data_IF_192889992159
#
_entry.id   IF_192889992159
#
_cell.length_a   1.000
_cell.length_b   1.000
_cell.length_c   1.000
_cell.angle_alpha   90.00
_cell.angle_beta   90.00
_cell.angle_gamma   90.00
#
_symmetry.space_group_name_H-M   'P 1'
#
loop_
_entity.id
_entity.type
_entity.pdbx_description
1 polymer ?
#
# COMPACT_ATOMS: atom_id res chain seq x y z
N UNK A 1 -18.34 12.87 -18.61
CA UNK A 1 -17.67 12.82 -17.19
C UNK A 1 -16.38 13.55 -17.38
N UNK A 2 -15.60 14.32 -17.16
CA UNK A 2 -14.17 14.45 -17.27
C UNK A 2 -13.33 13.35 -16.01
N UNK A 3 -12.23 12.35 -16.41
CA UNK A 3 -11.29 11.72 -16.18
C UNK A 3 -10.57 12.55 -15.15
N UNK A 4 -10.77 12.64 -13.97
CA UNK A 4 -9.70 13.06 -13.22
C UNK A 4 -9.96 12.92 -11.33
N UNK A 5 -8.34 12.89 -10.94
CA UNK A 5 -8.48 12.29 -9.16
C UNK A 5 -9.70 13.46 -8.63
N UNK A 6 -9.61 12.33 -7.30
CA UNK A 6 -11.37 12.93 -7.11
C UNK A 6 -10.75 12.78 -5.43
N UNK A 7 -11.64 13.68 -4.48
CA UNK A 7 -11.25 14.35 -3.23
C UNK A 7 -12.26 13.92 -2.40
N UNK A 8 -12.15 12.69 -1.66
CA UNK A 8 -13.50 12.27 -1.01
C UNK A 8 -13.33 12.40 0.40
N UNK A 9 -14.66 12.70 1.08
CA UNK A 9 -14.33 13.05 2.38
C UNK A 9 -15.04 11.88 3.41
N UNK A 10 -14.12 11.04 3.95
CA UNK A 10 -14.62 10.02 5.24
C UNK A 10 -14.73 10.28 6.48
N UNK A 11 -15.98 9.96 7.15
CA UNK A 11 -16.29 10.51 8.81
C UNK A 11 -15.25 9.77 9.75
N UNK A 12 -14.63 10.36 10.26
CA UNK A 12 -13.67 9.39 11.67
C UNK A 12 -14.31 10.10 13.37
N UNK A 13 -14.71 8.91 14.00
CA UNK A 13 -14.54 9.15 15.68
C UNK A 13 -12.92 10.07 16.01
N UNK A 14 -13.69 10.53 16.90
CA UNK A 14 -13.03 11.26 18.06
C UNK A 14 -11.89 10.21 18.43
N UNK A 15 -10.55 10.08 18.74
CA UNK A 15 -9.34 9.43 18.64
C UNK A 15 -9.31 9.12 20.39
N UNK A 16 -9.33 8.11 21.24
CA UNK A 16 -8.95 7.79 22.49
C UNK A 16 -7.97 8.29 22.94
N UNK A 17 -7.19 8.16 22.12
CA UNK A 17 -5.88 8.33 22.62
C UNK A 17 -5.01 9.52 22.31
N UNK A 18 -4.59 10.50 23.27
CA UNK A 18 -4.20 11.98 23.09
C UNK A 18 -2.37 11.62 22.71
N UNK A 19 -1.98 12.17 21.76
CA UNK A 19 -0.42 12.54 21.29
C UNK A 19 0.29 13.35 22.77
N UNK A 20 1.12 12.68 23.26
CA UNK A 20 1.79 12.85 24.35
C UNK A 20 2.51 14.37 24.26
N UNK A 21 2.60 15.35 25.10
CA UNK A 21 3.24 16.75 24.90
C UNK A 21 4.86 16.61 24.51
N UNK A 22 5.19 17.25 22.88
CA UNK A 22 6.57 17.14 22.66
C UNK A 22 6.77 15.71 21.68
N UNK A 23 5.51 15.08 21.85
CA UNK A 23 5.84 13.81 20.80
C UNK A 23 4.98 14.63 19.15
N UNK A 24 5.69 13.86 18.29
CA UNK A 24 5.13 13.92 16.82
C UNK A 24 4.04 12.72 16.68
N UNK A 25 2.93 13.01 16.06
CA UNK A 25 2.10 11.92 15.22
C UNK A 25 2.43 10.82 15.20
N UNK A 26 3.92 10.46 14.30
CA UNK A 26 4.62 9.78 13.68
C UNK A 26 5.57 8.74 14.67
N UNK A 27 6.00 9.60 15.70
CA UNK A 27 6.67 8.82 16.28
C UNK A 27 5.59 8.18 17.67
N UNK A 28 4.31 8.82 17.65
CA UNK A 28 3.64 8.25 18.74
C UNK A 28 3.05 7.13 17.52
N UNK A 29 2.58 7.12 16.41
CA UNK A 29 1.83 5.69 15.57
C UNK A 29 2.79 5.03 16.08
N UNK A 30 4.29 4.83 15.94
CA UNK A 30 5.07 3.88 15.81
C UNK A 30 5.30 3.45 17.33
N UNK A 31 4.82 4.01 18.21
CA UNK A 31 5.45 3.00 19.01
C UNK A 31 4.97 2.33 20.11
N UNK A 32 5.64 1.24 20.60
CA UNK A 32 5.12 -0.23 21.15
C UNK A 32 3.70 0.42 21.95
N UNK A 33 3.32 1.25 22.98
CA UNK A 33 2.19 1.89 23.27
C UNK A 33 1.05 1.47 22.31
N UNK A 34 1.17 2.39 21.22
CA UNK A 34 -0.13 2.76 20.44
C UNK A 34 0.04 1.32 19.54
N UNK A 35 0.86 0.42 18.99
CA UNK A 35 0.67 -0.63 18.08
C UNK A 35 -0.45 -1.51 19.56
N UNK A 36 -0.05 -2.10 20.64
CA UNK A 36 -0.69 -2.31 21.60
C UNK A 36 -1.87 -2.17 21.78
N UNK A 37 -2.40 -0.52 21.65
CA UNK A 37 -3.44 -0.15 21.79
C UNK A 37 -4.30 -0.25 20.44
N UNK A 38 -3.62 -0.08 19.12
CA UNK A 38 -3.98 -0.88 18.07
C UNK A 38 -4.57 -2.22 18.40
N UNK A 39 -4.30 -3.14 18.69
CA UNK A 39 -4.38 -4.48 18.67
C UNK A 39 -5.42 -4.70 19.64
N UNK A 40 -5.77 -4.21 20.91
CA UNK A 40 -6.44 -3.97 22.18
C UNK A 40 -8.11 -3.61 21.64
N UNK A 41 -7.68 -2.43 21.02
CA UNK A 41 -8.94 -1.21 20.14
C UNK A 41 -9.37 -1.80 18.99
N UNK A 42 -8.82 -2.14 18.71
CA UNK A 42 -9.61 -2.44 16.67
C UNK A 42 -8.83 -3.97 16.57
N UNK A 43 -8.14 -4.56 16.87
CA UNK A 43 -7.61 -5.78 16.50
C UNK A 43 -8.88 -6.70 16.45
N UNK A 44 -8.98 -7.56 15.45
CA UNK A 44 -9.73 -8.71 14.87
C UNK A 44 -9.48 -10.08 14.54
N UNK A 45 -8.07 -10.07 14.06
CA UNK A 45 -7.67 -11.52 13.89
C UNK A 45 -6.24 -11.71 14.16
N UNK A 46 -5.59 -13.27 14.78
CA UNK A 46 -3.91 -13.10 15.09
C UNK A 46 -3.56 -14.23 14.53
N UNK A 47 -2.78 -14.46 14.33
CA UNK A 47 -1.68 -15.70 13.60
C UNK A 47 -0.40 -16.01 14.41
N UNK A 48 -0.07 -16.74 14.45
CA UNK A 48 0.92 -17.56 15.13
C UNK A 48 2.53 -16.53 14.62
N UNK A 49 2.04 -16.42 13.46
CA UNK A 49 3.18 -15.73 12.89
C UNK A 49 2.99 -13.93 13.17
N UNK A 50 2.49 -13.29 13.87
CA UNK A 50 2.63 -12.06 14.61
C UNK A 50 1.66 -11.36 13.55
N UNK A 51 1.10 -12.00 12.89
CA UNK A 51 0.36 -11.39 11.65
C UNK A 51 -1.32 -10.83 12.33
N UNK A 52 -1.68 -9.20 12.33
CA UNK A 52 -2.26 -9.01 13.32
C UNK A 52 -3.77 -8.51 11.71
N UNK A 53 -4.75 -8.93 12.02
CA UNK A 53 -5.92 -7.98 10.88
C UNK A 53 -6.89 -7.44 12.28
N UNK A 54 -6.36 -5.81 11.71
CA UNK A 54 -7.15 -4.53 12.81
C UNK A 54 -8.22 -3.43 11.60
N UNK A 55 -9.20 -3.14 12.46
CA UNK A 55 -10.03 -2.42 11.49
C UNK A 55 -9.34 -0.96 11.72
N UNK A 56 -8.90 -0.37 10.49
CA UNK A 56 -8.96 1.59 10.57
C UNK A 56 -10.18 1.99 10.88
N UNK A 57 -9.69 2.43 12.55
CA UNK A 57 -10.43 4.10 12.92
C UNK A 57 -10.23 5.00 12.29
N UNK A 58 -9.32 5.39 12.46
CA UNK A 58 -8.80 6.46 10.59
C UNK A 58 -8.57 5.86 9.89
N UNK A 59 -10.09 5.63 9.21
CA UNK A 59 -10.12 4.98 7.75
C UNK A 59 -9.78 5.92 6.69
N UNK A 60 -9.69 5.16 5.08
CA UNK A 60 -10.31 5.63 3.65
C UNK A 60 -11.48 5.82 3.22
N UNK A 61 -12.35 4.76 3.77
CA UNK A 61 -13.74 4.17 3.81
C UNK A 61 -14.44 3.81 4.57
N UNK A 62 -15.23 4.41 4.75
CA UNK A 62 -16.56 3.91 5.40
C UNK A 62 -17.49 2.19 5.21
N UNK A 63 -17.24 1.88 3.51
CA UNK A 63 -17.98 0.94 3.41
C UNK A 63 -17.22 -0.40 3.84
N UNK A 64 -15.93 -0.24 3.34
CA UNK A 64 -14.66 -1.76 4.16
C UNK A 64 -13.88 -0.85 3.99
N UNK A 65 -13.20 -1.15 5.21
CA UNK A 65 -11.40 -0.68 5.64
C UNK A 65 -10.71 -1.39 6.72
N UNK A 66 -9.85 -2.25 6.03
CA UNK A 66 -9.15 -2.93 7.17
C UNK A 66 -7.81 -3.32 6.77
N UNK A 67 -7.17 -3.58 7.39
CA UNK A 67 -5.45 -4.02 7.38
C UNK A 67 -5.09 -5.16 8.18
N UNK A 68 -4.09 -6.09 7.27
CA UNK A 68 -3.16 -6.93 7.86
C UNK A 68 -1.71 -5.99 8.32
N UNK A 69 -1.30 -6.16 9.19
CA UNK A 69 -0.29 -5.72 9.65
C UNK A 69 0.96 -7.09 10.44
N UNK A 70 2.25 -7.05 9.48
CA UNK A 70 3.04 -7.94 10.70
C UNK A 70 3.38 -7.34 11.80
N UNK A 71 2.57 -7.43 12.77
CA UNK A 71 2.56 -6.54 14.01
C UNK A 71 3.62 -7.37 15.44
N UNK A 72 4.60 -7.29 14.70
CA UNK A 72 6.63 -7.58 15.58
C UNK A 72 6.70 -6.84 16.95
N UNK A 73 5.73 -5.93 17.07
CA UNK A 73 6.19 -5.12 18.41
C UNK A 73 6.15 -5.27 19.55
N UNK A 74 5.51 -6.22 19.67
CA UNK A 74 5.67 -7.08 21.43
C UNK A 74 7.17 -7.67 21.30
N UNK A 75 7.92 -8.11 20.43
CA UNK A 75 9.17 -8.79 20.04
C UNK A 75 10.48 -7.79 19.71
N UNK A 76 10.08 -6.63 18.73
CA UNK A 76 11.05 -5.73 18.34
C UNK A 76 10.48 -4.04 18.60
N UNK A 77 11.58 -3.87 19.97
CA UNK A 77 10.48 -2.66 20.31
C UNK A 77 11.32 -1.53 19.60
N UNK A 78 12.50 -1.52 18.46
CA UNK A 78 13.28 -0.87 18.00
C UNK A 78 12.27 -0.92 16.98
N UNK A 79 12.02 0.47 16.25
CA UNK A 79 11.18 0.65 14.80
C UNK A 79 11.96 0.38 13.63
N UNK A 80 12.99 0.73 14.05
CA UNK A 80 13.87 0.56 12.87
C UNK A 80 14.26 -1.20 12.36
N UNK A 81 14.67 -1.99 13.37
CA UNK A 81 14.37 -2.99 13.43
C UNK A 81 13.58 -4.53 12.97
N UNK A 82 12.45 -3.44 12.89
CA UNK A 82 10.80 -4.37 11.76
C UNK A 82 11.21 -4.17 10.66
N UNK A 83 10.10 -5.00 10.08
CA UNK A 83 10.39 -5.80 8.89
C UNK A 83 8.85 -4.57 7.94
N UNK A 84 9.59 -3.88 6.99
CA UNK A 84 8.75 -2.80 5.92
C UNK A 84 8.55 -3.07 4.60
N UNK A 85 9.08 -4.67 4.24
CA UNK A 85 8.71 -5.14 3.16
C UNK A 85 8.60 -7.05 3.11
N UNK A 86 8.06 -7.07 2.05
CA UNK A 86 7.87 -8.76 1.98
C UNK A 86 8.69 -9.74 1.89
N UNK A 87 10.39 -8.88 0.98
CA UNK A 87 11.40 -9.84 0.79
C UNK A 87 11.59 -9.60 1.96
N UNK A 88 11.77 -9.22 3.66
CA UNK A 88 12.26 -9.32 4.95
C UNK A 88 11.32 -10.26 5.68
N UNK A 89 10.12 -10.14 4.73
CA UNK A 89 9.42 -11.62 6.03
C UNK A 89 10.05 -13.37 5.36
N UNK A 90 9.59 -14.38 6.76
CA UNK A 90 10.49 -15.26 6.60
C UNK A 90 9.11 -16.16 5.92
N UNK A 91 9.92 -17.66 5.04
CA UNK A 91 8.72 -18.23 4.42
C UNK A 91 7.50 -18.52 4.63
N UNK A 92 7.41 -18.43 6.28
CA UNK A 92 6.52 -19.31 6.66
C UNK A 92 5.07 -17.74 6.95
N UNK A 93 5.95 -16.87 7.13
CA UNK A 93 5.31 -15.51 7.55
C UNK A 93 4.36 -15.17 5.95
N UNK A 94 5.35 -15.12 5.00
CA UNK A 94 4.86 -14.92 3.37
C UNK A 94 4.07 -15.93 2.75
N UNK A 95 3.81 -16.89 3.36
CA UNK A 95 2.92 -18.32 2.93
C UNK A 95 1.70 -17.36 3.47
N UNK A 96 1.42 -17.69 4.94
CA UNK A 96 -0.14 -17.29 5.74
C UNK A 96 -0.48 -15.72 5.86
N UNK A 97 0.70 -14.53 5.42
CA UNK A 97 0.17 -13.37 4.42
C UNK A 97 -0.35 -13.56 3.43
N UNK A 98 0.10 -14.62 2.18
CA UNK A 98 -0.57 -14.62 0.73
C UNK A 98 -2.05 -15.01 1.13
N UNK A 99 -2.29 -16.37 1.83
CA UNK A 99 -3.23 -16.74 2.01
C UNK A 99 -4.34 -15.70 3.25
N UNK A 100 -3.91 -15.15 4.13
CA UNK A 100 -4.75 -13.93 4.87
C UNK A 100 -5.16 -12.72 3.46
N UNK A 101 -4.45 -12.92 2.49
CA UNK A 101 -4.58 -11.66 1.78
C UNK A 101 -5.77 -12.10 0.56
N UNK A 102 -5.39 -13.31 -0.02
CA UNK A 102 -6.65 -14.33 -0.60
C UNK A 102 -7.38 -14.31 -0.38
N UNK A 103 -7.48 -14.38 0.90
CA UNK A 103 -9.15 -14.93 2.02
C UNK A 103 -10.07 -13.52 1.91
N UNK A 104 -8.71 -12.55 1.91
CA UNK A 104 -9.67 -11.19 2.22
C UNK A 104 -10.09 -10.56 1.54
N UNK A 105 -9.43 -10.62 -0.13
CA UNK A 105 -9.56 -10.00 -1.54
C UNK A 105 -10.94 -10.86 -2.73
N UNK A 106 -10.73 -12.02 -1.69
CA UNK A 106 -12.13 -13.11 -1.97
C UNK A 106 -13.56 -12.60 -1.40
N UNK A 107 -13.14 -12.21 -0.31
CA UNK A 107 -14.53 -11.63 0.66
C UNK A 107 -14.85 -10.20 -0.39
N UNK A 108 -13.73 -9.79 -0.89
CA UNK A 108 -14.81 -8.44 -1.15
C UNK A 108 -14.73 -8.79 -2.71
N UNK A 109 -14.93 -9.40 -3.21
CA UNK A 109 -15.30 -9.97 -4.74
C UNK A 109 -16.43 -10.32 -4.43
N UNK A 110 -16.71 -11.28 -3.51
CA UNK A 110 -18.10 -12.12 -3.06
C UNK A 110 -19.02 -11.07 -2.90
N UNK A 111 -18.49 -10.17 -1.89
CA UNK A 111 -19.71 -8.79 -1.14
C UNK A 111 -19.69 -7.76 -2.34
N UNK A 112 -18.68 -7.48 -3.20
CA UNK A 112 -18.88 -6.60 -3.54
C UNK A 112 -19.07 -7.06 -5.24
N UNK A 113 -19.96 -7.72 -6.08
CA UNK A 113 -19.16 -8.26 -6.95
C UNK A 113 -19.34 -7.04 -8.61
N UNK A 114 -19.92 -6.30 -8.11
CA UNK A 114 -20.25 -5.58 -8.82
C UNK A 114 -19.20 -4.37 -9.23
N UNK A 115 -18.41 -4.21 -10.40
CA UNK A 115 -17.61 -3.29 -10.74
C UNK A 115 -18.20 -1.76 -10.62
N UNK A 116 -19.35 -2.00 -11.36
CA UNK A 116 -20.09 -0.32 -11.74
C UNK A 116 -20.45 0.34 -10.36
N UNK A 117 -20.29 -0.50 -9.15
CA UNK A 117 -20.99 -0.01 -8.12
C UNK A 117 -19.93 0.11 -7.11
N UNK A 118 -18.62 -0.46 -7.15
CA UNK A 118 -17.90 -0.70 -6.32
C UNK A 118 -16.40 -0.85 -6.80
N UNK A 119 -15.30 0.68 -6.17
CA UNK A 119 -14.07 -0.15 -6.54
C UNK A 119 -13.51 -1.00 -5.25
N UNK A 120 -12.82 -2.09 -5.56
CA UNK A 120 -12.31 -2.49 -4.60
C UNK A 120 -10.64 -3.08 -4.95
N UNK A 121 -10.11 -2.66 -3.58
CA UNK A 121 -8.71 -2.87 -3.86
C UNK A 121 -8.15 -3.29 -2.50
N UNK A 122 -6.71 -4.33 -2.81
CA UNK A 122 -5.79 -4.50 -1.78
C UNK A 122 -4.36 -3.86 -2.21
N UNK A 123 -3.73 -3.24 -1.23
CA UNK A 123 -2.80 -2.72 -1.59
C UNK A 123 -1.61 -2.74 -0.43
N UNK A 124 -0.81 -3.87 -0.98
CA UNK A 124 0.85 -3.48 0.02
C UNK A 124 1.40 -2.39 0.08
N UNK A 125 1.57 -2.28 1.48
CA UNK A 125 2.52 -0.52 1.67
C UNK A 125 3.44 -0.78 2.53
N UNK A 126 4.71 -0.71 1.62
CA UNK A 126 6.21 -0.85 2.79
C UNK A 126 6.85 0.62 2.64
N UNK A 127 7.48 0.90 3.94
CA UNK A 127 8.26 1.99 3.81
C UNK A 127 9.66 2.17 3.84
N UNK A 128 10.18 3.46 3.62
CA UNK A 128 11.71 3.46 3.68
C UNK A 128 11.96 3.43 5.33
N UNK A 129 13.51 2.02 5.43
CA UNK A 129 13.50 1.87 7.30
C UNK A 129 14.44 2.86 7.67
N UNK A 130 14.99 4.06 6.65
CA UNK A 130 16.01 4.76 6.91
C UNK A 130 15.37 6.22 6.93
N UNK A 131 14.04 6.29 6.72
CA UNK A 131 13.28 7.86 6.75
C UNK A 131 12.83 8.07 7.85
N UNK A 132 13.60 9.72 8.33
CA UNK A 132 13.48 10.12 9.68
C UNK A 132 11.68 10.49 10.50
N UNK A 133 11.70 9.91 11.46
CA UNK A 133 10.42 9.69 12.37
C UNK A 133 10.16 10.95 12.51
N UNK A 134 10.81 12.03 12.60
CA UNK A 134 10.40 14.21 12.87
C UNK A 134 10.04 14.55 11.39
N UNK A 135 9.62 13.62 10.23
CA UNK A 135 9.98 14.03 8.97
C UNK A 135 7.74 14.10 8.85
N UNK A 136 7.72 15.39 8.53
CA UNK A 136 6.49 15.47 7.98
C UNK A 136 6.11 14.73 6.72
N UNK A 137 4.67 14.24 6.82
CA UNK A 137 4.32 12.92 5.99
C UNK A 137 5.24 11.50 6.16
N UNK A 138 3.88 10.69 5.84
CA UNK A 138 4.34 9.07 6.45
C UNK A 138 3.76 8.85 7.85
N UNK A 139 2.68 9.27 8.41
CA UNK A 139 2.14 8.54 9.51
C UNK A 139 1.34 7.23 9.53
N UNK A 140 2.97 6.42 9.14
CA UNK A 140 2.43 5.22 9.08
C UNK A 140 2.93 3.70 9.76
N UNK A 141 2.61 2.99 10.52
CA UNK A 141 3.08 2.40 10.99
C UNK A 141 4.22 1.34 10.78
N UNK A 142 5.41 1.63 11.19
CA UNK A 142 6.99 0.94 10.27
C UNK A 142 6.70 -0.36 10.41
N UNK A 143 5.96 -0.80 9.96
CA UNK A 143 6.19 -2.62 9.47
C UNK A 143 5.24 -2.58 8.39
N UNK A 144 5.23 -3.66 7.51
CA UNK A 144 4.66 -4.03 6.36
C UNK A 144 3.38 -4.40 6.72
N UNK A 145 2.39 -3.53 5.83
CA UNK A 145 0.89 -3.90 5.88
C UNK A 145 0.31 -3.62 4.42
N UNK A 146 -0.81 -5.02 4.66
CA UNK A 146 -1.94 -4.90 3.40
C UNK A 146 -3.35 -3.75 4.16
N UNK A 147 -3.79 -3.18 2.83
CA UNK A 147 -4.81 -2.05 3.47
C UNK A 147 -5.63 -2.85 2.33
N UNK A 148 -6.98 -3.16 3.21
CA UNK A 148 -8.22 -3.88 1.55
C UNK A 148 -9.04 -3.18 2.00
N UNK A 149 -9.73 -2.24 0.98
CA UNK A 149 -10.95 -0.98 1.09
C UNK A 149 -11.32 -1.83 -0.15
N UNK A 150 -12.89 -1.42 -0.12
CA UNK A 150 -14.19 -0.96 -0.82
C UNK A 150 -14.49 -0.01 -1.28
N UNK A 151 -15.20 1.24 -1.94
CA UNK A 151 -15.72 2.16 -1.83
C UNK A 151 -17.07 2.27 -3.19
N UNK A 152 -18.16 3.19 -2.73
CA UNK A 152 -18.86 3.22 -3.83
C UNK A 152 -18.86 3.88 -4.86
N UNK A 153 -18.79 3.36 -5.99
CA UNK A 153 -18.35 4.34 -7.38
C UNK A 153 -19.32 5.63 -6.92
N UNK A 154 -20.82 5.92 -6.80
CA UNK A 154 -21.38 6.88 -6.74
C UNK A 154 -21.02 7.71 -5.59
N UNK A 155 -20.00 7.76 -4.53
CA UNK A 155 -19.21 8.47 -3.93
C UNK A 155 -18.16 8.93 -4.12
N UNK A 156 -17.49 8.24 -5.24
CA UNK A 156 -16.11 8.95 -6.01
C UNK A 156 -16.78 9.56 -7.08
N UNK A 157 -17.76 9.54 -7.85
CA UNK A 157 -18.75 10.16 -8.87
C UNK A 157 -19.22 11.28 -8.02
N UNK A 158 -19.78 11.27 -7.21
CA UNK A 158 -20.06 12.67 -6.62
C UNK A 158 -19.39 13.49 -5.62
N UNK A 159 -17.74 13.02 -5.66
CA UNK A 159 -17.18 14.01 -5.06
C UNK A 159 -15.93 14.85 -5.72
N UNK A 160 -15.49 15.88 -5.41
CA UNK A 160 -15.30 17.23 -5.74
C UNK A 160 -13.47 16.60 -6.79
N UNK A 161 -13.11 16.92 -7.31
CA UNK A 161 -11.95 17.05 -8.39
C UNK A 161 -10.83 17.36 -7.27
N UNK A 162 -10.20 16.56 -7.00
CA UNK A 162 -8.95 16.73 -5.92
C UNK A 162 -7.36 17.76 -6.99
N UNK A 163 -7.20 18.71 -6.38
CA UNK A 163 -6.31 19.34 -6.42
C UNK A 163 -5.15 18.77 -7.01
N UNK A 164 -4.55 19.13 -8.62
CA UNK A 164 -3.92 18.56 -9.36
C UNK A 164 -2.93 18.66 -9.06
N UNK A 165 -2.14 19.23 -7.61
CA UNK A 165 -0.86 19.64 -7.43
C UNK A 165 -1.00 18.81 -5.70
N UNK A 166 -1.86 18.17 -5.31
CA UNK A 166 -1.88 17.71 -4.24
C UNK A 166 -0.53 16.41 -4.19
N UNK A 167 0.08 16.87 -2.87
CA UNK A 167 1.54 15.94 -2.84
C UNK A 167 1.38 14.62 -3.05
N UNK A 168 0.10 13.96 -2.78
CA UNK A 168 -0.57 12.41 -2.47
C UNK A 168 -0.38 12.34 -3.81
N UNK A 169 -1.14 13.14 -5.07
CA UNK A 169 -1.33 12.67 -6.14
C UNK A 169 0.16 13.20 -7.14
N UNK A 170 0.93 14.25 -6.72
CA UNK A 170 2.08 14.12 -7.34
C UNK A 170 3.24 13.58 -6.82
N UNK A 171 3.53 12.51 -5.94
CA UNK A 171 4.33 12.17 -4.91
C UNK A 171 5.62 13.85 -4.81
N UNK A 172 5.01 14.78 -4.13
CA UNK A 172 5.75 15.43 -3.83
C UNK A 172 7.07 16.00 -5.03
N UNK A 173 6.19 15.69 -6.23
CA UNK A 173 6.87 15.90 -7.56
C UNK A 173 8.10 14.89 -7.51
N UNK A 174 8.57 13.87 -7.00
CA UNK A 174 9.24 12.80 -7.63
C UNK A 174 8.42 12.15 -8.78
N UNK A 175 7.32 11.68 -8.85
CA UNK A 175 6.09 11.51 -10.14
C UNK A 175 6.92 12.13 -11.20
N UNK A 176 7.54 13.39 -11.31
CA UNK A 176 7.71 14.00 -12.42
C UNK A 176 9.07 14.00 -12.81
N UNK A 177 10.21 13.51 -11.88
CA UNK A 177 11.95 12.77 -12.32
C UNK A 177 11.72 11.56 -12.87
N UNK A 178 10.68 10.68 -12.36
CA UNK A 178 10.75 9.04 -12.89
C UNK A 178 10.12 8.90 -13.52
N UNK A 179 8.37 9.04 -13.50
CA UNK A 179 7.69 9.15 -15.24
C UNK A 179 8.31 10.00 -16.23
N UNK A 180 8.90 10.84 -15.76
CA UNK A 180 9.41 11.45 -17.56
C UNK A 180 10.58 11.05 -17.95
N UNK A 181 11.94 10.62 -17.50
CA UNK A 181 12.86 10.37 -17.93
C UNK A 181 13.27 8.68 -17.65
N UNK A 182 12.71 7.81 -16.84
CA UNK A 182 12.84 6.86 -16.58
C UNK A 182 11.65 6.01 -16.48
N UNK A 183 10.96 6.11 -17.29
CA UNK A 183 9.50 5.30 -17.59
C UNK A 183 9.65 4.03 -18.49
N UNK A 184 10.27 4.48 -19.28
CA UNK A 184 10.12 3.79 -20.86
C UNK A 184 11.38 2.60 -20.55
N UNK A 185 12.70 3.38 -19.64
CA UNK A 185 13.65 2.21 -19.29
C UNK A 185 13.10 1.31 -17.84
N UNK A 186 12.07 1.46 -17.23
CA UNK A 186 11.43 0.85 -16.20
C UNK A 186 10.13 -0.38 -17.07
N UNK A 187 9.95 0.11 -17.68
CA UNK A 187 9.19 -0.49 -18.41
C UNK A 187 9.62 -1.63 -19.19
N UNK A 188 10.85 -1.78 -19.65
CA UNK A 188 11.65 -2.46 -20.78
C UNK A 188 12.44 -2.75 -19.31
N UNK A 189 12.84 -2.25 -18.45
CA UNK A 189 13.50 -3.78 -17.23
C UNK A 189 12.17 -4.72 -16.75
N UNK A 190 11.29 -4.48 -16.87
CA UNK A 190 10.40 -5.73 -16.02
C UNK A 190 9.36 -6.46 -17.38
N UNK A 191 9.78 -5.93 -18.07
CA UNK A 191 8.84 -6.67 -19.15
C UNK A 191 10.38 -8.40 -19.64
N UNK A 192 10.99 -7.91 -19.04
CA UNK A 192 11.89 -8.88 -19.32
C UNK A 192 11.82 -10.11 -17.90
N UNK A 193 10.99 -10.27 -16.87
CA UNK A 193 10.34 -10.54 -15.95
C UNK A 193 9.88 -12.25 -16.26
N UNK A 194 9.46 -12.40 -17.84
CA UNK A 194 9.15 -13.49 -18.25
C UNK A 194 7.95 -14.10 -17.43
N UNK A 195 6.60 -13.17 -16.56
CA UNK A 195 5.67 -13.43 -16.20
C UNK A 195 4.52 -14.16 -17.10
N UNK A 196 3.85 -15.23 -16.47
CA UNK A 196 2.74 -16.40 -17.30
C UNK A 196 1.30 -15.86 -17.08
N UNK A 197 1.47 -15.74 -15.66
CA UNK A 197 -0.22 -15.33 -15.13
C UNK A 197 -0.42 -13.87 -15.54
N UNK A 198 0.63 -13.17 -14.63
CA UNK A 198 0.68 -11.32 -14.87
C UNK A 198 0.79 -11.10 -16.24
N UNK A 199 0.39 -10.42 -17.11
CA UNK A 199 -0.01 -10.03 -18.32
C UNK A 199 0.40 -8.65 -18.39
N UNK A 200 1.47 -8.03 -18.97
CA UNK A 200 1.93 -6.28 -18.90
C UNK A 200 0.51 -5.60 -19.94
N UNK A 201 0.26 -5.01 -19.71
CA UNK A 201 -1.13 -4.37 -20.15
C UNK A 201 -0.62 -2.47 -20.20
N UNK A 202 -0.92 -1.92 -21.20
CA UNK A 202 -0.60 -0.23 -21.45
C UNK A 202 -1.56 0.54 -20.29
N UNK A 203 -0.56 1.41 -20.05
CA UNK A 203 -1.26 2.78 -18.62
C UNK A 203 -2.16 3.19 -19.03
N UNK A 204 -3.05 3.21 -20.52
CA UNK A 204 -4.15 3.40 -20.49
C UNK A 204 -5.12 2.45 -20.62
N UNK A 205 -5.14 1.27 -20.70
CA UNK A 205 -5.93 -0.16 -20.20
C UNK A 205 -6.34 -0.49 -18.88
N UNK A 206 -4.62 -0.25 -18.19
CA UNK A 206 -4.90 0.34 -16.78
C UNK A 206 -5.62 1.23 -15.76
N UNK A 207 -6.11 2.62 -16.87
CA UNK A 207 -6.39 3.31 -15.77
C UNK A 207 -7.90 3.33 -15.93
N UNK A 208 -8.38 3.16 -14.38
CA UNK A 208 -9.79 3.42 -13.87
C UNK A 208 -10.73 4.39 -14.94
N UNK A 209 -11.93 4.44 -15.61
CA UNK A 209 -12.22 5.44 -16.52
C UNK A 209 -12.84 7.16 -15.53
N UNK A 210 -12.90 6.34 -14.37
CA UNK A 210 -13.64 8.02 -13.90
C UNK A 210 -12.07 9.05 -13.41
N UNK A 211 -11.64 8.16 -12.93
CA UNK A 211 -10.39 8.90 -12.15
C UNK A 211 -9.09 9.21 -13.24
N UNK A 212 -9.23 8.20 -14.45
CA UNK A 212 -7.78 8.53 -15.43
C UNK A 212 -6.25 7.88 -14.28
N UNK A 213 -6.46 7.02 -13.55
CA UNK A 213 -5.28 6.24 -12.52
C UNK A 213 -5.46 4.62 -12.28
N UNK A 214 -4.25 4.25 -12.28
CA UNK A 214 -2.77 4.59 -12.38
C UNK A 214 -2.73 5.16 -13.67
N UNK A 215 -1.62 6.63 -13.37
CA UNK A 215 -0.79 7.14 -14.61
C UNK A 215 0.35 6.77 -15.15
N UNK A 216 0.84 5.72 -15.89
CA UNK A 216 1.92 5.91 -16.22
C UNK A 216 2.74 5.12 -15.60
N UNK A 217 2.24 3.92 -14.74
CA UNK A 217 2.79 2.99 -13.56
C UNK A 217 2.70 1.54 -14.69
N UNK A 218 3.35 0.44 -14.29
CA UNK A 218 3.59 -0.58 -14.70
C UNK A 218 2.68 -1.23 -14.30
N UNK A 219 1.61 -1.96 -15.34
CA UNK A 219 0.55 -3.00 -14.84
C UNK A 219 0.28 -4.27 -15.53
N UNK A 220 -0.13 -4.74 -14.55
CA UNK A 220 0.07 -6.36 -15.50
C UNK A 220 -1.67 -7.11 -15.16
N UNK A 221 -2.24 -7.15 -16.33
CA UNK A 221 -3.40 -7.87 -15.64
C UNK A 221 -3.52 -8.93 -15.43
N UNK A 222 -4.20 -9.66 -14.45
CA UNK A 222 -4.03 -11.18 -13.70
C UNK A 222 -5.06 -12.48 -14.92
N UNK A 223 -4.44 -12.92 -16.05
CA UNK A 223 -4.76 -13.69 -17.02
C UNK A 223 -5.83 -15.10 -16.10
N UNK A 224 -6.65 -15.41 -16.32
CA UNK A 224 -7.53 -16.54 -15.36
C UNK A 224 -8.48 -16.05 -14.39
N UNK A 225 -8.08 -14.63 -13.81
CA UNK A 225 -9.56 -13.45 -13.63
C UNK A 225 -9.08 -14.00 -12.18
N UNK A 226 -9.88 -13.92 -11.15
CA UNK A 226 -10.19 -14.13 -9.46
C UNK A 226 -9.70 -15.58 -9.36
N UNK A 227 -9.86 -16.49 -9.65
CA UNK A 227 -9.65 -17.76 -9.69
C UNK A 227 -8.17 -18.02 -9.42
N UNK A 228 -7.38 -17.05 -10.08
CA UNK A 228 -6.05 -17.62 -9.94
C UNK A 228 -5.67 -16.68 -8.39
N UNK A 229 -5.91 -16.28 -7.74
CA UNK A 229 -5.08 -15.73 -6.55
C UNK A 229 -5.12 -16.87 -5.66
N UNK A 230 -5.83 -17.86 -5.54
CA UNK A 230 -5.60 -19.37 -4.81
C UNK A 230 -4.27 -20.05 -5.71
N UNK A 231 -3.58 -19.19 -6.78
CA UNK A 231 -2.91 -20.38 -7.37
C UNK A 231 -1.16 -19.87 -6.92
N UNK A 232 -0.41 -20.71 -6.35
CA UNK A 232 0.82 -20.50 -5.70
C UNK A 232 1.59 -19.57 -6.93
N UNK A 233 1.15 -19.77 -7.78
CA UNK A 233 2.78 -19.08 -9.02
C UNK A 233 2.30 -17.94 -9.08
N UNK A 234 0.71 -17.26 -8.82
CA UNK A 234 0.64 -16.09 -8.77
C UNK A 234 1.51 -14.95 -7.96
N UNK A 235 1.24 -15.53 -6.64
CA UNK A 235 2.35 -14.91 -5.59
C UNK A 235 3.49 -15.00 -5.95
N UNK A 236 4.27 -16.14 -6.95
CA UNK A 236 5.18 -16.23 -6.71
C UNK A 236 5.70 -14.73 -8.10
N UNK A 237 5.15 -14.59 -9.01
CA UNK A 237 5.29 -13.63 -10.15
C UNK A 237 4.48 -12.29 -9.67
N UNK A 238 3.91 -12.10 -8.13
CA UNK A 238 3.43 -10.88 -7.89
C UNK A 238 4.83 -10.29 -6.93
N UNK A 239 5.98 -11.66 -6.49
CA UNK A 239 6.96 -11.46 -5.56
C UNK A 239 8.06 -10.82 -6.81
N UNK A 240 8.21 -11.53 -7.85
CA UNK A 240 8.99 -11.35 -9.07
C UNK A 240 8.66 -9.60 -9.24
N UNK A 241 7.40 -9.13 -9.35
CA UNK A 241 7.77 -7.74 -9.91
C UNK A 241 8.14 -6.84 -8.57
N UNK A 242 7.69 -7.16 -7.38
CA UNK A 242 8.61 -6.55 -6.51
C UNK A 242 10.00 -6.70 -6.30
N UNK A 243 10.42 -7.58 -6.69
CA UNK A 243 12.38 -8.01 -6.59
C UNK A 243 12.74 -6.99 -8.04
N UNK A 244 12.22 -6.83 -8.72
CA UNK A 244 12.49 -6.50 -10.20
C UNK A 244 12.03 -5.19 -9.67
N UNK A 245 11.03 -4.26 -8.83
CA UNK A 245 11.41 -2.80 -8.19
C UNK A 245 12.41 -2.48 -7.61
N UNK A 246 12.81 -3.85 -6.93
CA UNK A 246 13.72 -3.43 -5.85
C UNK A 246 15.24 -3.29 -6.36
N UNK A 247 15.46 -4.12 -7.56
CA UNK A 247 16.31 -3.89 -8.00
C UNK A 247 16.53 -3.18 -8.92
N UNK A 248 15.82 -2.92 -9.72
CA UNK A 248 15.74 -0.90 -10.24
C UNK A 248 16.15 0.02 -9.24
N UNK A 249 15.22 0.53 -8.49
CA UNK A 249 15.70 1.63 -7.54
C UNK A 249 17.19 1.55 -6.66
N UNK A 250 17.28 0.08 -6.22
CA UNK A 250 18.42 0.09 -5.19
C UNK A 250 20.24 0.55 -6.43
N UNK A 251 20.02 -0.44 -7.61
CA UNK A 251 21.03 0.19 -9.17
C UNK A 251 20.73 1.46 -8.56
N UNK A 252 19.45 2.20 -9.41
CA UNK A 252 19.50 3.67 -9.26
C UNK A 252 19.83 5.06 -8.54
N UNK A 253 19.61 4.21 -7.37
CA UNK A 253 20.35 5.17 -6.11
C UNK A 253 21.58 4.53 -5.51
N UNK A 254 22.52 3.27 -5.98
CA UNK A 254 23.54 2.96 -6.03
C UNK A 254 24.43 3.47 -6.89
N UNK A 255 24.35 4.00 -7.48
CA UNK A 255 24.63 4.43 -9.13
C UNK A 255 24.70 6.55 -8.62
N UNK A 256 23.63 6.74 -7.85
CA UNK A 256 23.39 8.13 -7.81
C UNK A 256 24.18 8.45 -6.15
N UNK A 257 24.25 7.42 -5.64
CA UNK A 257 25.23 7.87 -4.32
C UNK A 257 26.86 7.55 -4.64
N UNK A 258 27.34 6.57 -5.10
CA UNK A 258 28.25 6.13 -5.46
C UNK A 258 28.86 6.90 -6.76
N UNK A 259 27.93 7.04 -7.93
CA UNK A 259 28.92 7.71 -9.39
C UNK A 259 29.10 6.25 -10.25
N UNK A 260 29.52 5.03 -8.98
CA UNK A 260 29.82 3.61 -9.65
C UNK A 260 28.74 2.77 -10.56
N UNK A 261 29.15 2.93 -11.88
CA UNK A 261 28.13 2.12 -12.69
C UNK A 261 28.47 0.21 -12.39
N UNK A 262 27.98 -0.14 -11.52
CA UNK A 262 27.84 -1.68 -10.90
C UNK A 262 26.40 -2.19 -10.16
N UNK A 263 26.77 -3.61 -10.69
CA UNK A 263 25.32 -4.24 -10.36
C UNK A 263 25.94 -4.32 -8.52
N UNK A 264 24.53 -4.15 -8.01
CA UNK A 264 24.63 -4.66 -6.37
C UNK A 264 24.58 -5.82 -6.03
N UNK A 265 25.55 -6.04 -5.11
CA UNK A 265 25.38 -7.68 -4.47
C UNK A 265 24.18 -7.61 -3.83
N UNK A 266 23.86 -8.65 -4.27
CA UNK A 266 22.60 -9.63 -3.64
C UNK A 266 21.51 -9.11 -5.15
N UNK A 267 21.98 -8.69 -6.23
CA UNK A 267 20.69 -8.44 -6.91
C UNK A 267 20.17 -10.13 -7.34
N UNK A 268 18.67 -9.83 -7.55
CA UNK A 268 17.83 -10.68 -7.92
C UNK A 268 18.21 -10.98 -10.02
N UNK A 269 18.34 -9.70 -10.53
CA UNK A 269 18.35 -9.78 -11.88
C UNK A 269 19.48 -9.32 -12.55
N UNK A 270 20.56 -9.60 -12.15
CA UNK A 270 22.02 -8.88 -12.75
C UNK A 270 22.44 -9.24 -13.97
N UNK A 271 22.09 -9.78 -14.87
CA UNK A 271 22.00 -9.64 -16.44
C UNK A 271 21.29 -8.60 -16.89
N UNK A 272 19.94 -8.37 -16.34
CA UNK A 272 18.75 -7.97 -16.68
C UNK A 272 19.49 -6.00 -16.01
N UNK A 273 20.12 -5.93 -14.92
CA UNK A 273 20.77 -4.55 -14.70
C UNK A 273 21.90 -4.44 -15.48
N UNK A 274 22.50 -5.21 -15.96
CA UNK A 274 23.49 -4.61 -16.75
C UNK A 274 23.35 -4.37 -18.04
N UNK A 275 22.33 -5.25 -18.60
CA UNK A 275 22.40 -5.11 -20.29
C UNK A 275 20.76 -4.18 -20.25
N UNK A 276 20.04 -3.63 -19.18
CA UNK A 276 19.00 -2.33 -19.63
C UNK A 276 19.26 -1.09 -18.57
N UNK A 277 19.87 -1.52 -17.70
CA UNK A 277 20.46 -0.38 -16.67
C UNK A 277 21.20 0.74 -17.18
N UNK A 278 22.29 -0.26 -16.39
CA UNK A 278 23.83 -0.22 -16.80
C UNK A 278 24.24 0.31 -18.23
N UNK A 279 23.75 -0.32 -19.20
CA UNK A 279 24.14 0.14 -20.33
C UNK A 279 23.43 1.23 -21.15
N UNK A 280 22.72 1.37 -20.37
CA UNK A 280 21.14 2.85 -20.42
C UNK A 280 22.19 4.36 -20.63
N UNK A 281 22.73 4.93 -21.58
CA UNK A 281 23.27 6.35 -21.70
C UNK A 281 21.81 6.91 -20.97
N UNK A 282 20.74 6.89 -20.89
CA UNK A 282 20.10 7.35 -20.53
C UNK A 282 19.83 7.47 -18.84
N UNK A 283 19.64 6.03 -18.43
CA UNK A 283 19.47 5.57 -17.68
C UNK A 283 21.33 6.56 -16.16
N UNK A 284 21.88 6.33 -16.92
CA UNK A 284 23.35 6.80 -16.26
C UNK A 284 22.99 8.30 -16.46
N UNK A 285 22.61 9.22 -17.45
CA UNK A 285 22.45 10.89 -17.22
C UNK A 285 21.38 10.92 -16.29
N UNK A 286 20.77 10.28 -15.97
CA UNK A 286 19.04 11.21 -15.26
C UNK A 286 20.05 10.35 -13.90
N UNK A 287 20.83 9.41 -13.25
CA UNK A 287 21.17 9.32 -11.95
C UNK A 287 22.37 10.33 -11.59
N UNK A 288 22.98 10.76 -12.91
CA UNK A 288 24.39 11.35 -12.79
C UNK A 288 23.50 13.47 -12.37
N UNK A 289 22.35 13.69 -13.33
CA UNK A 289 22.24 14.84 -13.14
C UNK A 289 21.24 15.27 -11.79
N UNK A 290 20.62 13.51 -10.73
CA UNK A 290 20.24 13.57 -9.65
C UNK A 290 21.10 13.75 -9.04
N UNK A 291 22.07 13.32 -8.98
CA UNK A 291 23.76 13.22 -8.02
C UNK A 291 24.19 14.69 -7.85
N UNK A 292 24.02 15.13 -9.06
CA UNK A 292 24.88 16.44 -8.68
C UNK A 292 23.87 17.58 -8.33
N UNK A 293 22.16 17.50 -8.43
CA UNK A 293 21.44 18.30 -7.83
C UNK A 293 21.55 17.70 -5.99
N UNK A 294 21.80 16.62 -5.51
CA UNK A 294 22.04 16.15 -4.23
C UNK A 294 23.12 16.69 -3.91
N UNK A 295 24.26 17.00 -4.41
CA UNK A 295 25.56 17.87 -3.94
C UNK A 295 25.17 18.85 -3.94
N UNK A 296 24.59 19.70 -4.79
CA UNK A 296 24.32 21.22 -4.68
C UNK A 296 23.24 21.91 -3.91
N UNK A 297 21.66 20.72 -3.55
CA UNK A 297 20.79 21.34 -2.86
C UNK A 297 20.43 20.41 -1.46
N UNK A 298 20.97 20.65 -0.30
CA UNK A 298 20.47 19.81 0.92
C UNK A 298 19.51 19.91 1.06
N UNK A 299 18.15 20.78 0.84
CA UNK A 299 17.08 20.52 1.15
C UNK A 299 16.51 19.27 0.55
N UNK A 300 16.98 19.51 -1.31
CA UNK A 300 16.58 18.42 -1.77
C UNK A 300 17.50 17.04 -1.34
N UNK A 301 18.58 17.11 -0.77
CA UNK A 301 19.46 15.90 -0.33
C UNK A 301 18.65 15.04 0.65
N UNK A 302 18.01 16.03 1.82
CA UNK A 302 16.87 15.72 2.42
C UNK A 302 15.63 15.02 2.24
N UNK A 303 15.18 15.64 1.55
CA UNK A 303 13.86 14.60 0.98
C UNK A 303 14.09 13.38 0.25
N UNK A 304 15.40 13.18 -0.61
CA UNK A 304 15.31 11.44 -1.22
C UNK A 304 15.29 11.01 -0.15
N UNK A 305 14.34 9.82 -0.59
CA UNK A 305 14.88 8.63 0.03
C UNK A 305 15.49 7.26 -0.82
N UNK A 306 16.85 7.07 0.24
CA UNK A 306 17.24 6.46 -0.53
C UNK A 306 17.49 4.98 -0.33
N UNK A 307 16.27 3.86 0.60
CA UNK A 307 16.08 3.24 0.43
C UNK A 307 14.72 2.52 -0.42
N UNK A 308 14.34 2.06 -1.11
CA UNK A 308 13.57 1.92 -2.08
C UNK A 308 12.11 1.05 -0.59
N UNK A 309 11.08 1.54 -1.31
CA UNK A 309 9.71 2.09 -0.52
C UNK A 309 8.82 1.97 -1.73
N UNK A 310 7.65 0.98 -1.39
CA UNK A 310 6.68 0.39 -2.64
C UNK A 310 5.16 0.55 -1.91
N UNK A 311 4.56 0.75 -2.99
CA UNK A 311 3.05 0.42 -3.05
C UNK A 311 3.21 -0.33 -4.27
N UNK A 312 2.34 -1.39 -3.45
CA UNK A 312 2.11 -2.44 -4.50
C UNK A 312 0.51 -3.13 -4.91
N UNK A 313 -0.25 -2.59 -5.56
CA UNK A 313 -1.86 -2.72 -5.79
C UNK A 313 -2.20 -4.53 -6.60
N UNK A 314 -3.35 -4.91 -5.66
CA UNK A 314 -4.28 -5.30 -6.54
C UNK A 314 -5.24 -4.86 -6.58
N UNK A 315 -6.03 -4.41 -7.85
CA UNK A 315 -7.40 -3.67 -7.89
C UNK A 315 -8.14 -4.05 -9.19
N UNK A 316 -9.47 -4.29 -9.07
CA UNK A 316 -10.79 -4.79 -9.45
C UNK A 316 -10.72 -3.33 -10.70
N UNK A 317 -10.62 -3.63 -11.96
CA UNK A 317 -11.00 -2.47 -12.92
C UNK A 317 -12.85 -2.09 -13.13
N UNK A 318 -12.70 -1.43 -14.10
CA UNK A 318 -14.26 -1.15 -15.08
C UNK A 318 -14.69 -1.89 -15.31
N UNK A 319 -13.93 -3.32 -15.89
CA UNK A 319 -14.15 -4.16 -16.50
C UNK A 319 -14.45 -5.71 -15.79
N UNK A 320 -14.10 -4.84 -14.55
CA UNK A 320 -14.12 -6.50 -13.55
C UNK A 320 -12.59 -7.27 -13.87
N UNK A 321 -11.65 -6.84 -14.41
CA UNK A 321 -10.30 -7.41 -13.95
C UNK A 321 -9.16 -7.54 -13.27
N UNK A 322 -8.33 -8.16 -12.34
CA UNK A 322 -7.87 -8.04 -11.70
C UNK A 322 -6.33 -7.45 -12.54
N UNK A 323 -5.94 -6.14 -11.90
CA UNK A 323 -5.17 -5.61 -11.99
C UNK A 323 -3.79 -5.33 -10.93
N UNK A 324 -2.62 -6.08 -11.42
CA UNK A 324 -1.43 -5.38 -10.51
C UNK A 324 -1.11 -4.49 -10.95
N UNK A 325 -0.42 -3.65 -10.28
CA UNK A 325 0.88 -2.36 -10.16
C UNK A 325 1.34 -1.84 -9.28
N UNK A 326 2.78 -1.59 -9.17
CA UNK A 326 3.69 -1.35 -8.14
C UNK A 326 4.56 0.16 -8.46
N UNK A 327 4.34 0.99 -7.50
CA UNK A 327 4.89 2.73 -7.74
C UNK A 327 5.82 2.43 -6.48
N UNK A 328 6.63 3.18 -6.31
CA UNK A 328 7.68 4.32 -5.58
C UNK A 328 7.17 4.24 -4.28
N UNK A 329 6.76 4.39 -3.18
CA UNK A 329 6.11 4.41 -1.76
C UNK A 329 6.78 6.22 -1.93
N UNK A 330 5.71 7.03 -2.82
CA UNK A 330 5.76 8.51 -2.00
C UNK A 330 5.50 8.76 -0.96
N UNK A 331 5.75 10.32 -0.85
CA UNK A 331 5.29 11.04 0.17
C UNK A 331 3.84 11.10 0.74
N UNK A 332 3.23 10.56 -0.42
CA UNK A 332 1.37 10.83 -0.19
C UNK A 332 1.12 9.48 1.07
N UNK A 333 0.41 10.15 1.45
CA UNK A 333 -0.95 9.28 2.97
C UNK A 333 -0.86 8.26 2.87
N UNK A 334 -1.75 7.49 1.71
CA UNK A 334 -2.73 6.75 1.63
C UNK A 334 -2.58 6.14 0.44
N UNK A 335 -3.00 4.71 0.34
CA UNK A 335 -2.30 3.98 -0.90
C UNK A 335 -3.80 3.82 -2.28
N UNK A 336 -4.70 4.83 -1.93
CA UNK A 336 -5.73 4.95 -3.01
C UNK A 336 -5.01 6.09 -3.85
N UNK A 337 -4.14 7.04 -3.67
CA UNK A 337 -4.11 7.72 -4.26
C UNK A 337 -3.34 7.33 -6.11
N UNK A 338 -2.90 6.32 -6.05
CA UNK A 338 -2.53 5.15 -7.06
C UNK A 338 -3.79 4.78 -8.32
N UNK A 339 -5.02 4.99 -7.34
CA UNK A 339 -5.79 5.08 -8.03
C UNK A 339 -6.77 6.67 -8.32
N UNK A 340 -6.11 7.32 -8.03
CA UNK A 340 -6.64 9.11 -8.37
C UNK A 340 -7.69 8.78 -7.01
N UNK A 341 -7.10 8.87 -6.23
CA UNK A 341 -8.56 8.95 -5.00
C UNK A 341 -7.84 9.58 -3.69
N UNK A 342 -8.31 11.07 -3.30
CA UNK A 342 -7.36 11.74 -2.36
C UNK A 342 -8.27 11.38 -1.18
N UNK A 343 -8.09 10.95 -0.06
CA UNK A 343 -9.00 10.54 1.36
C UNK A 343 -8.52 12.42 2.26
N UNK A 344 -9.89 12.76 2.25
CA UNK A 344 -10.01 13.79 3.44
C UNK A 344 -11.02 13.58 4.86
N UNK A 345 -9.98 13.12 5.96
CA UNK A 345 -10.53 12.92 6.98
C UNK A 345 -11.17 14.10 8.05
N UNK A 346 -12.37 13.84 8.27
CA UNK A 346 -13.33 14.57 9.12
C UNK A 346 -13.84 14.13 10.50
N UNK A 347 -13.74 14.47 11.58
CA UNK A 347 -14.06 14.34 12.69
C UNK A 347 -15.34 14.41 12.35
N UNK A 348 -16.28 13.72 12.41
CA UNK A 348 -17.97 13.81 12.78
C UNK A 348 -18.04 12.31 13.79
N UNK A 349 -18.57 12.63 14.50
CA UNK A 349 -19.17 11.23 15.15
C UNK A 349 -20.02 10.52 15.39
N UNK A 350 -21.45 11.58 14.94
CA UNK A 350 -22.44 11.23 14.33
C UNK A 350 -22.61 10.55 12.77
N UNK A 351 -22.24 11.25 12.06
CA UNK A 351 -21.63 10.39 10.39
C UNK A 351 -20.65 8.50 10.69
N UNK A 352 -20.38 8.82 11.45
CA UNK A 352 -19.33 7.63 11.76
C UNK A 352 -19.80 6.62 12.58
N UNK A 353 -20.86 7.16 13.85
CA UNK A 353 -21.06 5.71 14.56
C UNK A 353 -22.75 5.28 13.38
N UNK A 354 -23.22 6.41 12.58
CA UNK A 354 -24.12 6.07 11.69
C UNK A 354 -24.07 4.59 11.19
N UNK A 355 -22.43 4.92 10.30
CA UNK A 355 -21.94 3.54 9.59
C UNK A 355 -21.28 2.57 10.40
N UNK A 356 -21.11 2.76 11.49
CA UNK A 356 -19.89 1.66 12.32
C UNK A 356 -20.01 0.05 12.54
N UNK A 357 -21.78 0.15 12.28
CA UNK A 357 -22.36 -1.07 12.42
C UNK A 357 -22.13 -2.12 11.47
N UNK A 358 -22.72 -1.28 9.92
CA UNK A 358 -22.51 -1.74 9.24
C UNK A 358 -21.21 -2.24 8.68
N UNK A 359 -20.00 -1.24 8.56
CA UNK A 359 -18.39 -1.70 8.75
C UNK A 359 -17.87 -2.37 9.24
N UNK A 360 -18.31 -2.83 10.37
CA UNK A 360 -18.17 -3.42 11.91
C UNK A 360 -18.21 -4.89 11.28
N UNK A 361 -19.37 -4.98 10.65
CA UNK A 361 -20.29 -6.30 10.51
C UNK A 361 -19.83 -7.14 9.38
N UNK A 362 -18.89 -6.31 8.47
CA UNK A 362 -18.69 -5.95 7.13
C UNK A 362 -17.19 -7.23 7.60
N UNK A 363 -16.46 -6.29 8.59
CA UNK A 363 -15.24 -6.40 9.06
C UNK A 363 -15.11 -8.05 10.19
N UNK A 364 -16.30 -8.24 10.72
CA UNK A 364 -16.65 -9.12 11.37
C UNK A 364 -16.61 -10.80 10.59
N UNK A 365 -17.45 -10.31 9.53
CA UNK A 365 -17.98 -11.32 8.23
C UNK A 365 -16.38 -12.18 7.73
N UNK A 366 -15.96 -10.67 7.41
CA UNK A 366 -14.41 -11.54 6.94
C UNK A 366 -13.28 -11.65 7.57
N UNK A 367 -13.69 -11.53 8.78
CA UNK A 367 -12.56 -11.88 10.24
C UNK A 367 -13.15 -14.28 10.09
N UNK A 368 -14.38 -14.27 9.95
CA UNK A 368 -14.88 -15.65 10.17
C UNK A 368 -14.34 -16.01 9.05
N UNK A 369 -14.16 -15.92 8.07
CA UNK A 369 -13.34 -16.63 6.66
C UNK A 369 -11.87 -16.94 6.89
N UNK A 370 -11.37 -16.01 7.78
CA UNK A 370 -10.14 -16.46 8.64
C UNK A 370 -9.96 -17.43 9.35
N UNK A 371 -11.03 -17.45 10.54
CA UNK A 371 -11.09 -18.26 11.31
C UNK A 371 -11.59 -20.29 10.82
N UNK A 372 -12.36 -19.95 9.80
CA UNK A 372 -12.67 -20.74 8.72
C UNK A 372 -11.36 -22.04 7.93
N UNK A 373 -10.84 -21.11 7.78
CA UNK A 373 -9.52 -20.96 7.30
C UNK A 373 -8.31 -21.84 8.46
N UNK A 374 -8.67 -21.74 9.43
CA UNK A 374 -8.00 -22.18 10.79
C UNK A 374 -6.04 -21.45 10.44
N UNK A 375 -6.24 -19.50 10.37
CA UNK A 375 -4.95 -19.40 10.62
C UNK A 375 -4.51 -18.75 11.91
N UNK A 376 -5.57 -19.05 12.52
CA UNK A 376 -5.25 -18.52 13.81
C UNK A 376 -6.64 -18.00 14.82
N UNK A 377 -6.93 -17.10 15.76
CA UNK A 377 -7.75 -17.05 16.51
C UNK A 377 -8.73 -15.28 16.62
N UNK A 378 -9.62 -15.47 16.86
CA UNK A 378 -10.42 -13.94 16.96
C UNK A 378 -9.40 -13.05 17.73
N UNK A 379 -9.95 -11.71 17.95
CA UNK A 379 -9.60 -11.00 18.99
C UNK A 379 -11.05 -9.87 19.30
N UNK A 380 -11.03 -9.74 20.69
CA UNK A 380 -11.76 -9.59 21.73
C UNK A 380 -11.31 -8.25 21.38
N UNK A 381 -12.51 -7.17 21.28
CA UNK A 381 -12.12 -5.76 21.53
C UNK A 381 -13.41 -4.73 21.79
N UNK A 382 -13.27 -3.51 22.29
CA UNK A 382 -14.42 -2.64 22.98
C UNK A 382 -15.75 -3.47 22.08
N UNK A 383 -15.55 -2.89 21.16
CA UNK A 383 -16.77 -2.82 20.30
C UNK A 383 -17.14 -4.22 19.13
N UNK A 384 -16.34 -5.08 19.91
CA UNK A 384 -16.73 -6.80 19.84
C UNK A 384 -16.06 -7.69 20.61
N UNK A 385 -16.46 -7.63 22.32
CA UNK A 385 -15.92 -8.08 23.10
C UNK A 385 -16.35 -9.66 23.12
N UNK A 386 -17.08 -10.17 22.36
CA UNK A 386 -18.02 -11.31 22.33
C UNK A 386 -17.92 -11.88 20.82
N UNK A 387 -17.28 -11.26 19.94
CA UNK A 387 -17.55 -11.14 18.54
C UNK A 387 -18.44 -10.38 17.99
N UNK A 388 -19.35 -9.93 18.46
CA UNK A 388 -20.50 -9.32 18.23
C UNK A 388 -20.71 -7.81 17.96
N UNK A 389 -20.40 -6.98 17.32
CA UNK A 389 -20.56 -5.60 17.29
C UNK A 389 -21.57 -5.25 18.46
N UNK A 390 -20.83 -4.08 19.17
CA UNK A 390 -21.58 -3.51 20.19
C UNK A 390 -20.74 -1.84 20.28
N UNK A 391 -22.51 -1.34 20.09
CA UNK A 391 -22.10 0.11 20.20
C UNK A 391 -21.43 1.01 21.39
N UNK A 392 -20.65 1.66 20.72
CA UNK A 392 -20.00 2.46 22.10
C UNK A 392 -21.34 3.22 22.67
N UNK A 393 -21.98 3.36 22.68
CA UNK A 393 -23.17 4.19 23.25
C UNK A 393 -24.10 3.81 23.86
N UNK A 394 -23.72 1.98 24.95
CA UNK A 394 -24.57 1.30 25.36
C UNK A 394 -23.41 0.28 26.66
N UNK A 395 -22.90 1.79 27.80
CA UNK A 395 -22.36 0.84 29.03
C UNK A 395 -22.82 2.46 30.24
#
# INVERSE_FOLDING_TARGET
>A
MKSAAREIVTPNPKMSLTIPSGMSPVEFFNSPANLKNLAEENGLFRTPEDLLMYRKLIGHSTEFDTSIILDTSRRILDPLGRAVRRDQMTRRQKKVWNIMTQILFDYLLEEFPDPERHLILCGEASLDSTWPLNKPGVPSIRMIHNHFMAFPIALIENADYANPTDPNLTDSGHHSLFLRHLSEIYHEFLDVLDLQILHPISSTESSLALTGYPQGLPSWELKGGPSKLKDQYFWYEYEQILLGFLDFYRTFFSLVSTGDARVPNEANFPNQIDEVLLSSNQFQRVARDLRERVIQDPQFANEIRWRPAYKQLIYRDDAGRLIVTISQNSVGNAITELLGIVVKRRQDEAAYTAAEPALVGRLLAAREKLMEANLGEPIAAPSWPKGEFVSRGVA
#
